data_IF_149225072401
#
_entry.id   IF_149225072401
#
_cell.length_a   1.000
_cell.length_b   1.000
_cell.length_c   1.000
_cell.angle_alpha   90.00
_cell.angle_beta   90.00
_cell.angle_gamma   90.00
#
_symmetry.space_group_name_H-M   'P 1'
#
loop_
_entity.id
_entity.type
_entity.pdbx_description
1 polymer ?
#
# COMPACT_ATOMS: atom_id res chain seq x y z
N UNK A 1 -3.42 25.58 -6.98
CA UNK A 1 -3.89 24.65 -7.35
C UNK A 1 -3.37 23.06 -7.27
N UNK A 2 -3.91 22.27 -6.23
CA UNK A 2 -3.33 21.67 -5.47
C UNK A 2 -4.27 20.17 -5.69
N UNK A 3 -4.39 19.65 -6.88
CA UNK A 3 -4.99 18.34 -7.25
C UNK A 3 -4.57 17.11 -7.70
N UNK A 4 -3.64 16.95 -7.60
CA UNK A 4 -2.80 15.74 -8.12
C UNK A 4 -2.01 15.24 -6.90
N UNK A 5 -1.28 16.45 -6.23
CA UNK A 5 -0.56 15.40 -4.78
C UNK A 5 -1.93 15.05 -3.80
N UNK A 6 -2.82 15.52 -3.56
CA UNK A 6 -3.63 15.87 -2.43
C UNK A 6 -4.38 14.02 -2.38
N UNK A 7 -4.89 13.54 -3.80
CA UNK A 7 -5.76 12.74 -3.84
C UNK A 7 -5.20 11.29 -3.59
N UNK A 8 -4.61 11.46 -4.62
CA UNK A 8 -3.32 10.08 -4.64
C UNK A 8 -2.24 9.65 -2.91
N UNK A 9 -2.00 11.11 -2.54
CA UNK A 9 -1.35 10.79 -0.69
C UNK A 9 -3.11 10.35 -0.18
N UNK A 10 -3.98 10.76 -0.56
CA UNK A 10 -4.98 9.95 0.46
C UNK A 10 -5.53 8.98 0.24
N UNK A 11 -5.21 8.20 -1.23
CA UNK A 11 -5.13 6.58 -1.80
C UNK A 11 -4.46 5.92 -0.81
N UNK A 12 -3.09 6.54 -1.06
CA UNK A 12 -2.09 5.76 -0.48
C UNK A 12 -2.08 5.95 1.12
N UNK A 13 -2.02 6.31 1.92
CA UNK A 13 -2.48 6.69 3.01
C UNK A 13 -3.56 5.58 3.77
N UNK A 14 -4.40 5.60 2.71
CA UNK A 14 -5.37 4.83 3.23
C UNK A 14 -5.96 3.27 2.64
N UNK A 15 -4.29 2.99 1.80
CA UNK A 15 -4.33 1.57 0.96
C UNK A 15 -4.88 0.50 1.60
N UNK A 16 -4.14 0.59 3.00
CA UNK A 16 -4.18 -0.86 3.77
C UNK A 16 -5.80 -1.25 4.12
N UNK A 17 -6.47 0.03 4.61
CA UNK A 17 -7.80 0.04 5.06
C UNK A 17 -8.82 -0.34 3.64
N UNK A 18 -8.43 0.42 2.43
CA UNK A 18 -9.13 -0.09 1.70
C UNK A 18 -8.82 -1.24 1.08
N UNK A 19 -7.44 -2.07 0.66
CA UNK A 19 -7.62 -3.84 0.98
C UNK A 19 -8.17 -4.46 1.74
N UNK A 20 -8.41 -4.17 3.03
CA UNK A 20 -9.04 -4.83 4.02
C UNK A 20 -11.02 -4.41 3.73
N UNK A 21 -11.47 -3.16 3.66
CA UNK A 21 -12.61 -3.61 3.18
C UNK A 21 -13.06 -3.80 2.03
N UNK A 22 -12.59 -3.78 1.20
CA UNK A 22 -12.70 -4.29 -0.10
C UNK A 22 -12.20 -5.31 -0.75
N UNK A 23 -10.92 -5.50 -0.91
CA UNK A 23 -10.09 -6.66 -1.59
C UNK A 23 -9.39 -5.76 -2.35
N UNK A 24 -8.84 -7.13 -2.96
CA UNK A 24 -7.31 -6.89 -3.93
C UNK A 24 -8.07 -7.05 -4.94
N UNK A 25 -7.51 -5.79 -5.83
CA UNK A 25 -8.04 -5.84 -7.77
C UNK A 25 -9.66 -5.22 -7.95
N UNK A 26 -10.87 -5.23 -6.45
CA UNK A 26 -12.04 -4.19 -6.41
C UNK A 26 -11.98 -2.85 -6.96
N UNK A 27 -12.81 -3.06 -7.75
CA UNK A 27 -13.12 -1.34 -8.35
C UNK A 27 -13.81 -0.16 -7.36
N UNK A 28 -12.72 0.54 -7.05
CA UNK A 28 -13.24 1.33 -5.77
C UNK A 28 -13.84 2.90 -6.14
N UNK A 29 -14.31 3.50 -5.92
CA UNK A 29 -15.18 4.83 -6.37
C UNK A 29 -14.45 5.79 -5.49
N UNK A 30 -14.25 6.93 -5.68
CA UNK A 30 -14.11 8.35 -5.35
C UNK A 30 -14.50 8.19 -3.92
N UNK A 31 -15.94 8.28 -3.89
CA UNK A 31 -16.97 7.96 -2.51
C UNK A 31 -15.98 7.41 -1.66
N UNK A 32 -15.97 6.09 -1.75
CA UNK A 32 -15.59 5.20 -0.78
C UNK A 32 -14.47 5.22 -0.63
N UNK A 33 -13.16 6.13 -1.47
CA UNK A 33 -11.73 6.53 -0.31
C UNK A 33 -12.10 7.69 0.49
N UNK A 34 -12.79 8.32 0.05
CA UNK A 34 -13.56 9.60 0.92
C UNK A 34 -13.58 8.97 2.68
N UNK A 35 -14.90 8.46 1.91
CA UNK A 35 -15.12 7.64 3.36
C UNK A 35 -14.40 6.81 4.05
N UNK A 36 -13.47 5.69 3.62
CA UNK A 36 -12.37 5.71 4.34
C UNK A 36 -11.01 6.31 5.48
N UNK A 37 -10.88 7.09 3.99
CA UNK A 37 -9.81 8.67 4.75
C UNK A 37 -10.88 9.32 6.17
N UNK A 38 -12.06 9.35 6.04
CA UNK A 38 -12.49 10.11 6.68
C UNK A 38 -12.84 9.36 8.30
N UNK A 39 -13.32 7.65 7.69
CA UNK A 39 -13.45 7.14 9.32
C UNK A 39 -11.83 7.20 9.60
N UNK A 40 -10.82 6.77 9.00
CA UNK A 40 -9.38 6.48 9.68
C UNK A 40 -8.91 8.20 10.54
N UNK A 41 -9.11 9.17 9.77
CA UNK A 41 -9.02 10.68 10.05
C UNK A 41 -9.29 11.13 11.57
N UNK A 42 -11.05 10.33 11.57
CA UNK A 42 -12.07 10.62 12.81
C UNK A 42 -11.06 9.87 13.92
N UNK A 43 -10.76 8.45 13.64
CA UNK A 43 -9.95 7.27 14.46
C UNK A 43 -8.71 8.17 15.18
N UNK A 44 -7.86 8.90 14.31
CA UNK A 44 -6.90 9.08 14.58
C UNK A 44 -6.89 10.52 15.50
N UNK A 45 -7.83 11.60 15.49
CA UNK A 45 -8.41 12.62 16.53
C UNK A 45 -9.22 12.30 17.09
N UNK A 46 -9.96 11.35 17.92
CA UNK A 46 -10.53 10.76 18.71
C UNK A 46 -9.20 10.18 20.13
N UNK A 47 -8.41 9.42 19.43
CA UNK A 47 -7.28 8.71 19.95
C UNK A 47 -6.71 10.11 20.52
N UNK A 48 -6.59 11.31 20.01
CA UNK A 48 -5.70 12.41 20.29
C UNK A 48 -6.53 12.81 21.36
N UNK A 49 -7.64 13.25 21.18
CA UNK A 49 -8.45 13.78 22.33
C UNK A 49 -8.33 12.57 23.75
N UNK A 50 -8.31 11.45 23.62
CA UNK A 50 -8.55 10.02 24.84
C UNK A 50 -7.20 10.62 25.43
N UNK A 51 -6.45 10.27 24.64
CA UNK A 51 -4.59 10.52 25.39
C UNK A 51 -4.58 11.94 26.26
N UNK A 52 -5.06 12.95 25.53
CA UNK A 52 -5.33 14.19 26.39
C UNK A 52 -6.32 14.22 27.04
N UNK A 53 -7.34 13.65 27.13
CA UNK A 53 -8.38 13.35 28.06
C UNK A 53 -7.74 12.39 29.57
N UNK A 54 -7.09 11.62 29.27
CA UNK A 54 -6.25 10.36 30.44
C UNK A 54 -5.06 11.35 31.12
N UNK A 55 -4.68 11.88 30.30
CA UNK A 55 -3.40 13.19 30.72
C UNK A 55 -4.40 13.80 32.14
N UNK A 56 -5.55 14.34 31.92
CA UNK A 56 -6.29 14.95 32.75
C UNK A 56 -6.96 14.01 34.04
N UNK A 57 -6.91 12.68 33.92
CA UNK A 57 -7.95 11.58 34.33
C UNK A 57 -9.21 11.84 34.44
N UNK A 58 -9.25 12.17 33.06
CA UNK A 58 -10.64 12.28 32.71
C UNK A 58 -11.06 10.86 31.83
N UNK A 59 -11.89 10.11 32.42
CA UNK A 59 -12.45 8.73 31.46
C UNK A 59 -13.88 9.72 30.61
N UNK A 60 -14.16 8.77 29.44
CA UNK A 60 -14.58 8.76 28.88
C UNK A 60 -15.19 7.88 27.49
N UNK A 61 -16.25 8.25 27.40
CA UNK A 61 -16.72 6.82 26.74
C UNK A 61 -16.23 7.16 24.96
N UNK A 62 -15.46 6.25 24.55
CA UNK A 62 -15.10 6.52 22.61
C UNK A 62 -15.93 6.39 22.19
N UNK A 63 -16.96 5.31 22.31
CA UNK A 63 -17.79 5.07 20.84
C UNK A 63 -18.99 6.28 21.02
N UNK A 64 -18.92 7.11 22.57
CA UNK A 64 -19.84 8.28 22.14
C UNK A 64 -18.98 9.59 21.36
N UNK A 65 -17.86 9.56 21.92
CA UNK A 65 -17.38 10.85 21.16
C UNK A 65 -17.17 10.62 19.46
N UNK A 66 -16.92 9.41 19.39
CA UNK A 66 -16.63 8.76 17.83
C UNK A 66 -18.08 9.60 17.06
N UNK A 67 -19.55 9.06 17.78
CA UNK A 67 -20.57 9.18 17.30
C UNK A 67 -21.16 10.63 17.33
N UNK A 68 -20.53 11.01 17.87
CA UNK A 68 -21.39 12.69 18.53
C UNK A 68 -20.25 13.46 17.16
N UNK A 69 -18.50 13.16 16.90
CA UNK A 69 -17.84 13.59 16.80
C UNK A 69 -18.43 13.41 15.05
N UNK A 70 -18.62 12.29 14.41
CA UNK A 70 -19.34 12.00 12.98
C UNK A 70 -20.78 12.86 12.80
N UNK A 71 -21.21 13.02 13.92
CA UNK A 71 -22.80 13.65 13.86
C UNK A 71 -22.25 15.23 13.39
N UNK A 72 -21.82 15.35 14.56
CA UNK A 72 -21.13 17.44 14.04
C UNK A 72 -20.52 17.44 12.74
N UNK A 73 -19.76 16.93 12.41
CA UNK A 73 -18.70 16.91 11.01
C UNK A 73 -19.94 16.91 10.06
N UNK A 74 -20.87 16.01 9.58
CA UNK A 74 -21.96 15.44 9.08
C UNK A 74 -23.06 17.24 8.95
N UNK A 75 -23.53 17.54 10.13
CA UNK A 75 -24.23 18.55 10.29
C UNK A 75 -23.72 19.76 9.96
N UNK A 76 -22.64 20.38 10.09
CA UNK A 76 -21.86 21.19 9.99
C UNK A 76 -21.44 21.30 8.23
N UNK A 77 -21.04 20.31 7.87
CA UNK A 77 -21.02 20.00 6.10
C UNK A 77 -22.49 20.13 5.37
N UNK A 78 -23.60 19.57 5.82
CA UNK A 78 -24.66 19.82 5.53
C UNK A 78 -25.30 21.71 5.26
N UNK A 79 -24.80 22.28 6.62
CA UNK A 79 -25.24 23.49 6.92
C UNK A 79 -23.99 24.68 6.12
N UNK A 80 -23.11 23.76 5.74
CA UNK A 80 -21.90 24.52 4.53
C UNK A 80 -22.61 24.22 3.05
N UNK A 81 -23.06 22.96 2.89
CA UNK A 81 -23.72 23.10 1.55
C UNK A 81 -24.57 24.24 1.19
N UNK A 82 -25.69 23.88 2.25
CA UNK A 82 -26.88 24.63 2.32
C UNK A 82 -26.60 26.41 2.07
N UNK A 83 -25.67 26.80 2.62
CA UNK A 83 -24.91 28.51 2.37
C UNK A 83 -24.35 28.65 1.25
N UNK A 84 -23.53 27.62 0.54
CA UNK A 84 -23.06 27.67 -0.72
C UNK A 84 -21.83 28.01 -0.17
N UNK A 85 -21.27 27.71 0.64
CA UNK A 85 -20.12 28.33 1.28
C UNK A 85 -19.10 27.21 1.20
N UNK A 86 -19.15 26.42 -0.01
CA UNK A 86 -18.40 25.27 -0.10
C UNK A 86 -16.76 25.57 -0.07
N UNK A 87 -15.89 24.59 0.78
CA UNK A 87 -14.90 24.84 1.13
C UNK A 87 -13.68 24.54 0.26
N UNK A 88 -14.17 23.10 -0.28
CA UNK A 88 -13.18 22.12 -1.55
C UNK A 88 -13.93 22.26 -2.50
N UNK A 89 -13.83 22.44 -3.45
CA UNK A 89 -14.23 22.10 -4.68
C UNK A 89 -13.35 21.27 -5.75
N UNK A 90 -13.59 19.93 -5.64
CA UNK A 90 -13.12 19.38 -7.12
C UNK A 90 -12.92 19.42 -8.16
N UNK A 91 -11.71 19.76 -9.05
CA UNK A 91 -12.72 19.51 -10.34
C UNK A 91 -12.83 18.31 -10.83
N UNK A 92 -13.80 18.69 -12.08
CA UNK A 92 -14.82 17.37 -12.07
C UNK A 92 -13.47 16.95 -13.69
N UNK A 93 -13.14 15.72 -13.12
CA UNK A 93 -12.13 15.11 -14.32
C UNK A 93 -12.98 14.60 -15.34
N UNK A 94 -12.77 15.45 -16.63
CA UNK A 94 -13.39 15.19 -17.84
C UNK A 94 -12.73 14.10 -18.14
N UNK A 95 -13.45 12.57 -18.33
CA UNK A 95 -12.94 11.49 -18.99
C UNK A 95 -12.78 11.97 -20.52
N UNK A 96 -11.69 12.42 -20.95
CA UNK A 96 -11.58 12.04 -22.57
C UNK A 96 -11.75 10.84 -22.75
N UNK A 97 -12.94 10.73 -23.36
CA UNK A 97 -13.06 9.48 -24.46
C UNK A 97 -12.83 9.75 -25.02
N UNK A 98 -11.81 9.37 -25.54
CA UNK A 98 -10.64 9.57 -26.85
C UNK A 98 -8.95 9.11 -26.55
N UNK A 99 -9.17 7.82 -26.73
CA UNK A 99 -7.68 6.96 -27.43
C UNK A 99 -7.07 6.67 -25.79
N UNK A 100 -6.94 5.07 -25.35
CA UNK A 100 -5.99 3.89 -25.54
C UNK A 100 -4.61 4.32 -24.43
N UNK A 101 -4.78 5.14 -23.29
CA UNK A 101 -3.39 5.69 -22.53
C UNK A 101 -4.27 4.24 -21.36
N UNK A 102 -3.57 3.16 -21.53
CA UNK A 102 -3.59 1.84 -20.90
C UNK A 102 -2.91 2.06 -19.55
N UNK A 103 -3.63 2.75 -18.43
CA UNK A 103 -2.98 2.80 -17.08
C UNK A 103 -2.68 1.84 -16.13
N UNK A 104 -2.55 0.26 -17.28
CA UNK A 104 -2.57 -0.74 -16.41
C UNK A 104 -1.17 -1.95 -16.53
N UNK A 105 0.14 -1.02 -16.88
CA UNK A 105 1.00 -1.74 -17.09
C UNK A 105 1.43 -1.36 -15.68
N UNK A 106 1.39 -2.42 -14.76
CA UNK A 106 2.61 -3.39 -13.39
C UNK A 106 3.77 -2.38 -13.74
N UNK A 107 4.29 -2.23 -12.41
CA UNK A 107 5.62 -1.68 -12.13
C UNK A 107 6.53 -2.34 -13.73
N UNK A 108 7.65 -1.95 -14.07
CA UNK A 108 8.25 -2.73 -15.03
C UNK A 108 9.32 -3.47 -14.30
N UNK A 109 9.47 -4.66 -13.94
CA UNK A 109 9.81 -5.57 -13.49
C UNK A 109 11.39 -4.82 -13.85
N UNK A 110 12.79 -4.52 -12.28
CA UNK A 110 13.56 -4.36 -12.64
C UNK A 110 13.86 -5.48 -13.06
N UNK A 111 15.07 -5.83 -14.43
CA UNK A 111 15.78 -7.12 -14.93
C UNK A 111 17.13 -6.20 -14.51
N UNK A 112 17.66 -7.12 -13.47
CA UNK A 112 18.82 -7.11 -12.75
C UNK A 112 19.72 -7.47 -13.65
N UNK A 113 19.82 -6.69 -15.21
CA UNK A 113 21.36 -7.28 -15.81
C UNK A 113 22.34 -6.14 -15.24
N UNK A 114 23.33 -6.63 -14.40
CA UNK A 114 24.96 -6.50 -14.23
C UNK A 114 25.41 -6.97 -13.58
N UNK A 115 25.33 -8.67 -13.11
CA UNK A 115 26.46 -9.64 -12.53
C UNK A 115 27.34 -9.88 -13.50
N UNK A 116 28.19 -8.63 -13.97
CA UNK A 116 29.48 -8.89 -13.57
C UNK A 116 30.64 -7.27 -14.23
N UNK A 117 31.67 -7.50 -12.94
CA UNK A 117 32.69 -6.52 -12.60
C UNK A 117 32.53 -6.72 -11.04
N UNK A 118 32.87 -7.69 -10.42
CA UNK A 118 33.76 -7.03 -9.19
C UNK A 118 34.94 -7.92 -9.42
N UNK A 119 36.29 -7.40 -9.22
CA UNK A 119 37.44 -7.89 -9.72
C UNK A 119 38.49 -8.72 -8.85
N UNK A 120 38.88 -9.71 -9.16
CA UNK A 120 39.73 -10.76 -8.47
C UNK A 120 40.88 -10.10 -7.23
N UNK A 121 40.32 -10.15 -6.09
CA UNK A 121 42.20 -9.96 -5.43
C UNK A 121 41.93 -11.68 -4.80
N UNK A 122 43.30 -12.16 -5.56
CA UNK A 122 44.16 -13.76 -4.94
C UNK A 122 44.39 -13.51 -3.49
N UNK A 123 44.43 -14.61 -2.76
CA UNK A 123 45.23 -15.18 -1.90
C UNK A 123 44.62 -16.47 -1.02
N UNK A 124 45.97 -17.58 -1.29
CA UNK A 124 46.18 -19.07 -1.62
C UNK A 124 45.95 -19.01 -0.21
N UNK A 125 45.26 -20.59 0.11
CA UNK A 125 46.38 -21.54 0.72
C UNK A 125 45.78 -22.71 0.68
N UNK A 126 46.81 -23.54 0.06
CA UNK A 126 46.75 -25.04 0.64
C UNK A 126 45.73 -26.08 1.12
N UNK A 127 45.70 -27.25 0.87
CA UNK A 127 46.51 -28.05 0.81
C UNK A 127 46.15 -29.27 0.54
N UNK A 128 46.91 -30.64 -0.66
CA UNK A 128 46.78 -32.28 -1.16
C UNK A 128 45.93 -32.81 -0.02
N UNK A 129 44.88 -33.82 -0.57
CA UNK A 129 44.24 -35.08 -0.22
C UNK A 129 43.97 -35.72 -1.63
N UNK A 130 44.74 -36.67 -2.35
CA UNK A 130 44.04 -37.79 -2.78
C UNK A 130 45.06 -38.93 -2.46
N UNK A 131 44.70 -40.06 -2.69
CA UNK A 131 43.80 -41.15 -3.10
C UNK A 131 43.42 -41.73 -2.25
N UNK A 132 41.89 -42.98 -2.68
CA UNK A 132 42.35 -44.10 -3.31
C UNK A 132 41.43 -44.94 -2.99
N UNK A 133 40.72 -45.57 -3.65
CA UNK A 133 40.22 -47.36 -4.08
C UNK A 133 38.56 -48.00 -3.10
N UNK A 134 38.13 -48.47 -3.70
CA UNK A 134 37.98 -49.92 -4.16
C UNK A 134 36.60 -49.87 -4.88
N UNK A 135 36.16 -50.46 -6.39
CA UNK A 135 36.89 -51.78 -6.96
C UNK A 135 34.92 -52.35 -7.03
N UNK A 136 34.68 -53.00 -8.00
CA UNK A 136 34.00 -53.87 -8.45
C UNK A 136 32.38 -54.00 -8.59
N UNK A 137 31.51 -54.18 -9.90
CA UNK A 137 31.28 -54.93 -10.60
C UNK A 137 30.48 -54.71 -11.60
N UNK A 138 30.68 -55.16 -12.89
CA UNK A 138 29.95 -54.92 -14.18
C UNK A 138 29.32 -56.11 -14.25
N UNK A 139 28.55 -56.50 -15.15
CA UNK A 139 27.71 -56.31 -16.07
C UNK A 139 26.28 -56.46 -16.52
N UNK A 140 25.21 -55.76 -17.29
CA UNK A 140 24.32 -56.81 -18.11
C UNK A 140 24.07 -55.65 -19.50
N UNK A 141 24.53 -56.67 -20.53
CA UNK A 141 24.34 -56.66 -21.95
C UNK A 141 23.06 -56.31 -22.46
N UNK A 142 22.56 -55.58 -23.11
CA UNK A 142 21.29 -55.85 -23.98
C UNK A 142 21.64 -55.07 -25.60
N UNK A 143 21.76 -55.91 -26.86
CA UNK A 143 22.11 -55.72 -28.36
C UNK A 143 20.44 -55.23 -29.17
N UNK A 144 20.54 -54.70 -30.07
CA UNK A 144 19.24 -54.70 -30.77
C UNK A 144 19.02 -52.78 -30.86
N UNK A 145 18.81 -52.34 -32.02
CA UNK A 145 18.71 -52.73 -33.68
C UNK A 145 20.24 -51.94 -34.37
#
# INVERSE_FOLDING_TARGET
MIEEPFLLQIILSVLPSLVEKYGVGSRISKVQIYEVFNDQLIDIHIQNIITKLSELRIQININKIKSTLKQYCLDLGFDMFRQGSQIAIESEFQYQSGNDIIWNKLDPKIENENMSNIVEEKKETETKIKPMNDITNTPIAKTQD
#
